data_IF_095443216636
#
_entry.id   IF_095443216636
#
_cell.length_a   1.000
_cell.length_b   1.000
_cell.length_c   1.000
_cell.angle_alpha   90.00
_cell.angle_beta   90.00
_cell.angle_gamma   90.00
#
_symmetry.space_group_name_H-M   'P 1'
#
loop_
_entity.id
_entity.type
_entity.pdbx_description
1 polymer ?
#
# COMPACT_ATOMS: atom_id res chain seq x y z
N UNK A 1 6.10 0.12 26.34
CA UNK A 1 5.74 0.71 25.62
C UNK A 1 5.37 -0.06 24.68
N UNK A 2 4.19 0.20 23.82
CA UNK A 2 3.15 -0.87 22.15
C UNK A 2 4.41 -0.86 21.63
N UNK A 3 4.79 -1.58 20.92
CA UNK A 3 5.55 -1.74 19.96
C UNK A 3 4.78 -1.04 18.36
N UNK A 4 3.61 -0.97 18.44
CA UNK A 4 2.73 -0.58 17.42
C UNK A 4 2.79 1.03 17.44
N UNK A 5 2.86 1.85 18.78
CA UNK A 5 2.83 2.97 19.01
C UNK A 5 4.15 3.50 18.55
N UNK A 6 5.06 3.36 19.28
CA UNK A 6 6.31 3.01 19.00
C UNK A 6 6.99 3.79 17.32
N UNK A 7 5.98 2.61 16.62
CA UNK A 7 6.28 2.31 14.64
C UNK A 7 5.21 3.44 14.53
N UNK A 8 4.20 4.06 14.93
CA UNK A 8 3.53 5.22 14.50
C UNK A 8 3.84 6.72 14.75
N UNK A 9 4.93 6.71 15.71
CA UNK A 9 5.07 8.11 16.07
C UNK A 9 6.92 8.10 14.90
N UNK A 10 7.23 7.00 14.94
CA UNK A 10 8.51 7.37 13.74
C UNK A 10 8.43 6.99 12.33
N UNK A 11 7.30 6.08 11.79
CA UNK A 11 7.23 6.43 10.73
C UNK A 11 5.97 7.50 10.28
N UNK A 12 5.17 7.97 11.21
CA UNK A 12 4.47 9.02 10.91
C UNK A 12 3.57 8.93 10.01
N UNK A 13 2.90 7.70 9.58
CA UNK A 13 1.76 7.15 8.23
C UNK A 13 0.94 8.91 7.90
N UNK A 14 0.81 8.90 6.69
CA UNK A 14 0.16 10.02 6.38
C UNK A 14 -1.56 9.31 6.54
N UNK A 15 -2.88 9.97 6.84
CA UNK A 15 -4.23 9.76 6.46
C UNK A 15 -4.44 9.75 5.48
N UNK A 16 -4.36 8.71 5.11
CA UNK A 16 -5.15 8.20 3.08
C UNK A 16 -6.40 7.33 3.54
N UNK A 17 -7.05 6.97 3.85
CA UNK A 17 -8.32 6.28 4.73
C UNK A 17 -9.58 7.06 3.25
N UNK A 18 -9.68 6.37 2.56
CA UNK A 18 -11.13 6.48 1.93
C UNK A 18 -12.45 6.11 2.79
N UNK A 19 -12.52 6.47 3.82
CA UNK A 19 -13.71 5.82 5.31
C UNK A 19 -15.10 6.37 4.30
N UNK A 20 -15.79 5.21 4.60
CA UNK A 20 -17.15 6.32 4.00
C UNK A 20 -17.27 5.95 2.27
N UNK A 21 -16.40 5.51 1.85
CA UNK A 21 -16.43 5.12 0.07
C UNK A 21 -17.68 3.82 0.36
N UNK A 22 -18.61 4.40 -1.13
CA UNK A 22 -19.02 2.88 -1.46
C UNK A 22 -18.55 1.68 -2.20
N UNK A 23 -18.93 0.65 -1.86
CA UNK A 23 -18.40 -0.43 -2.27
C UNK A 23 -19.72 -0.30 -4.18
N UNK A 24 -19.33 -1.47 -4.44
CA UNK A 24 -20.03 -1.54 -5.87
C UNK A 24 -21.11 -1.87 -5.46
N UNK A 25 -22.62 -1.53 -6.29
CA UNK A 25 -23.67 -2.04 -6.21
C UNK A 25 -23.71 -3.84 -6.23
N UNK A 26 -24.49 -4.38 -5.85
CA UNK A 26 -25.07 -5.67 -5.81
C UNK A 26 -25.08 -5.95 -7.17
N UNK A 27 -24.58 -6.89 -7.87
CA UNK A 27 -24.58 -7.47 -9.19
C UNK A 27 -24.10 -6.28 -10.02
N UNK A 28 -23.24 -5.33 -9.98
CA UNK A 28 -22.66 -4.65 -10.92
C UNK A 28 -21.14 -4.60 -11.32
N UNK A 29 -20.47 -4.66 -12.29
CA UNK A 29 -18.97 -4.96 -12.39
C UNK A 29 -18.96 -6.19 -12.17
N UNK A 30 -19.22 -7.27 -12.44
CA UNK A 30 -18.79 -9.01 -11.95
C UNK A 30 -17.39 -9.29 -12.60
N UNK A 31 -17.93 -8.81 -14.27
CA UNK A 31 -16.78 -9.62 -14.99
C UNK A 31 -15.19 -9.05 -13.96
N UNK A 32 -15.01 -7.37 -14.22
CA UNK A 32 -14.22 -6.72 -13.82
C UNK A 32 -13.79 -7.34 -11.88
N UNK A 33 -14.34 -7.19 -11.26
CA UNK A 33 -14.58 -7.69 -10.02
C UNK A 33 -13.95 -8.89 -10.22
N UNK A 34 -14.44 -10.41 -10.78
CA UNK A 34 -13.64 -11.77 -11.19
C UNK A 34 -12.38 -11.68 -11.90
N UNK A 35 -12.34 -11.05 -12.87
CA UNK A 35 -11.00 -10.89 -13.37
C UNK A 35 -10.08 -10.16 -11.89
N UNK A 36 -9.88 -9.50 -11.36
CA UNK A 36 -9.13 -8.78 -10.40
C UNK A 36 -9.14 -10.05 -9.08
N UNK A 37 -10.23 -11.06 -8.51
CA UNK A 37 -10.03 -11.74 -7.71
C UNK A 37 -9.16 -12.97 -8.57
N UNK A 38 -9.67 -13.50 -9.69
CA UNK A 38 -8.55 -14.57 -10.39
C UNK A 38 -7.08 -14.25 -10.64
N UNK A 39 -7.08 -12.88 -10.32
CA UNK A 39 -5.53 -12.24 -11.03
C UNK A 39 -4.93 -12.09 -9.54
N UNK A 40 -4.99 -11.56 -8.59
CA UNK A 40 -4.88 -11.48 -7.01
C UNK A 40 -4.95 -12.95 -6.32
N UNK A 41 -5.75 -14.01 -7.02
CA UNK A 41 -5.36 -15.91 -6.17
C UNK A 41 -4.75 -16.30 -7.07
N UNK A 42 -4.52 -16.04 -8.23
CA UNK A 42 -3.66 -16.69 -9.23
C UNK A 42 -1.80 -16.79 -8.49
N UNK A 43 -1.79 -15.73 -7.79
CA UNK A 43 -0.53 -14.90 -7.35
C UNK A 43 0.84 -15.10 -8.53
N UNK A 44 1.83 -14.71 -7.53
CA UNK A 44 3.14 -14.76 -8.70
C UNK A 44 3.42 -13.67 -9.34
N UNK A 45 4.34 -13.72 -10.69
CA UNK A 45 3.84 -12.61 -11.74
C UNK A 45 3.76 -13.04 -13.12
N UNK A 46 2.54 -11.52 -13.27
CA UNK A 46 3.12 -10.10 -12.80
C UNK A 46 2.25 -9.98 -12.13
N UNK A 47 2.90 -9.29 -10.64
CA UNK A 47 1.96 -8.75 -9.92
C UNK A 47 1.73 -7.46 -9.55
N UNK A 48 1.91 -7.08 -10.40
CA UNK A 48 1.47 -5.40 -10.54
C UNK A 48 0.29 -5.37 -11.88
N UNK A 49 -0.94 -5.24 -11.34
CA UNK A 49 -2.62 -4.88 -11.92
C UNK A 49 -3.23 -3.39 -12.41
N UNK A 50 -3.13 -2.81 -12.96
CA UNK A 50 -3.46 -1.35 -13.78
C UNK A 50 -5.01 -1.50 -13.65
N UNK A 51 -5.66 -0.62 -13.31
CA UNK A 51 -7.37 -0.24 -13.61
C UNK A 51 -7.70 1.00 -14.18
N UNK A 52 -7.70 1.10 -15.54
CA UNK A 52 -7.73 2.11 -16.46
C UNK A 52 -9.22 2.10 -16.73
N UNK A 53 -9.40 3.70 -16.61
CA UNK A 53 -10.83 4.11 -17.28
C UNK A 53 -11.03 5.74 -16.79
N UNK A 54 -12.37 6.29 -17.94
CA UNK A 54 -12.69 7.76 -18.22
C UNK A 54 -12.80 7.95 -16.49
N UNK A 55 -12.99 9.30 -16.23
CA UNK A 55 -13.13 9.45 -15.05
C UNK A 55 -15.07 9.32 -14.66
N UNK A 56 -15.70 8.62 -13.81
CA UNK A 56 -16.98 8.98 -12.97
C UNK A 56 -17.48 7.64 -13.53
N UNK A 57 -16.15 6.99 -13.88
CA UNK A 57 -16.36 5.35 -14.19
C UNK A 57 -16.17 4.26 -12.92
N UNK A 58 -16.34 4.96 -11.50
CA UNK A 58 -16.25 3.94 -10.49
C UNK A 58 -15.14 3.34 -10.61
N UNK A 59 -13.99 3.73 -10.62
CA UNK A 59 -13.05 2.82 -10.48
C UNK A 59 -12.55 2.86 -9.03
N UNK A 60 -12.47 3.96 -8.12
CA UNK A 60 -12.34 3.61 -6.78
C UNK A 60 -13.42 3.14 -6.44
N UNK A 61 -14.48 2.79 -6.56
CA UNK A 61 -15.76 1.86 -5.99
C UNK A 61 -15.03 0.44 -6.12
N UNK A 62 -14.53 0.11 -7.70
CA UNK A 62 -14.21 -1.38 -7.88
C UNK A 62 -12.86 -1.47 -6.76
N UNK A 63 -12.37 -0.48 -6.69
CA UNK A 63 -10.56 -0.69 -5.51
C UNK A 63 -11.18 -0.93 -4.63
N UNK A 64 -12.21 0.12 -3.68
CA UNK A 64 -12.63 -0.64 -2.45
C UNK A 64 -13.23 -1.47 -2.62
N UNK A 65 -13.96 -1.87 -3.17
CA UNK A 65 -14.92 -3.61 -3.39
C UNK A 65 -13.73 -4.53 -2.96
N UNK A 66 -12.84 -4.91 -3.86
CA UNK A 66 -11.83 -5.11 -4.00
C UNK A 66 -10.75 -5.21 -2.41
N UNK A 67 -10.80 -4.26 -2.11
CA UNK A 67 -9.94 -3.96 -0.46
C UNK A 67 -10.54 -4.18 0.17
N UNK A 68 -12.51 -4.47 0.40
CA UNK A 68 -13.26 -4.87 1.53
C UNK A 68 -13.06 -6.06 1.63
N UNK A 69 -13.13 -6.90 0.30
CA UNK A 69 -13.01 -8.26 0.18
C UNK A 69 -11.67 -9.07 0.91
N UNK A 70 -10.37 -8.60 -0.11
CA UNK A 70 -9.51 -8.98 0.71
C UNK A 70 -9.46 -9.01 2.34
N UNK A 71 -9.84 -7.33 2.66
CA UNK A 71 -9.80 -7.02 4.24
C UNK A 71 -9.93 -8.27 5.21
N UNK A 72 -11.37 -8.74 4.79
CA UNK A 72 -12.35 -9.87 5.19
C UNK A 72 -11.86 -11.07 5.07
N UNK A 73 -10.86 -10.95 4.10
CA UNK A 73 -9.97 -12.44 3.89
C UNK A 73 -8.56 -12.64 4.78
N UNK A 74 -8.30 -11.13 5.98
CA UNK A 74 -7.10 -10.78 6.54
C UNK A 74 -5.89 -11.10 5.43
N UNK A 75 -6.02 -10.24 4.04
CA UNK A 75 -5.04 -10.04 3.12
C UNK A 75 -4.89 -8.87 2.37
N UNK A 76 -5.74 -8.27 2.90
CA UNK A 76 -5.44 -6.67 2.59
C UNK A 76 -4.21 -5.90 3.13
N UNK A 77 -2.92 -5.92 2.63
CA UNK A 77 -1.78 -5.15 3.14
C UNK A 77 -2.10 -3.35 3.42
N UNK A 78 -2.64 -3.11 2.57
CA UNK A 78 -2.50 -1.60 2.38
C UNK A 78 -3.96 -1.40 1.43
N UNK A 79 -4.33 -0.07 1.60
CA UNK A 79 -5.89 0.79 0.82
C UNK A 79 -5.10 2.07 0.78
N UNK A 80 -4.73 2.80 -0.10
CA UNK A 80 -4.24 4.35 0.15
C UNK A 80 -5.30 4.69 -1.28
N UNK A 81 -5.65 5.99 -0.71
CA UNK A 81 -6.43 7.13 -1.62
C UNK A 81 -5.91 7.77 -1.67
N UNK A 82 -5.64 8.52 -2.67
CA UNK A 82 -4.70 9.71 -3.13
C UNK A 82 -5.75 10.79 -3.72
N UNK A 83 -5.32 11.93 -3.06
CA UNK A 83 -6.16 13.29 -3.21
C UNK A 83 -5.08 14.74 -3.44
N UNK A 84 -5.38 15.26 -4.51
CA UNK A 84 -4.84 16.17 -4.94
C UNK A 84 -4.94 17.48 -3.62
N UNK A 85 -3.70 17.45 -3.68
CA UNK A 85 -3.45 18.73 -2.83
C UNK A 85 -2.62 17.94 -1.51
N UNK A 86 -3.67 17.32 -1.20
CA UNK A 86 -3.39 16.38 0.24
C UNK A 86 -2.37 14.92 0.19
N UNK A 87 -2.31 14.47 -1.01
CA UNK A 87 -1.21 13.32 -0.86
C UNK A 87 -0.08 13.74 -1.84
N UNK A 88 1.04 13.52 -0.89
CA UNK A 88 2.31 13.51 -1.39
C UNK A 88 3.37 11.95 -1.30
N UNK A 89 4.19 11.78 -2.02
CA UNK A 89 4.87 10.79 -2.19
C UNK A 89 5.91 10.29 -1.84
N UNK A 90 6.21 10.91 -0.84
CA UNK A 90 7.32 11.28 0.10
C UNK A 90 6.92 10.41 1.62
N UNK A 91 5.57 10.59 1.91
CA UNK A 91 5.02 9.93 2.61
C UNK A 91 4.00 8.01 2.46
N UNK A 92 4.54 8.24 0.51
CA UNK A 92 3.46 7.09 0.27
C UNK A 92 3.99 5.68 1.41
N UNK A 93 5.58 5.61 1.02
CA UNK A 93 5.94 4.34 1.29
C UNK A 93 6.20 4.29 3.02
N UNK A 94 6.12 5.38 3.72
CA UNK A 94 5.71 5.24 5.26
C UNK A 94 4.59 4.60 5.44
N UNK A 95 3.77 4.80 4.85
CA UNK A 95 2.33 4.73 4.88
C UNK A 95 2.22 2.76 4.58
N UNK A 96 2.60 2.90 3.43
CA UNK A 96 2.78 1.65 2.89
C UNK A 96 3.45 0.51 4.43
N UNK A 97 4.80 1.06 4.55
CA UNK A 97 5.38 0.66 5.68
C UNK A 97 4.74 -0.16 6.83
N UNK A 98 4.34 1.14 7.40
CA UNK A 98 2.88 1.31 8.21
C UNK A 98 2.11 0.21 8.65
N UNK A 99 1.51 0.24 7.17
CA UNK A 99 -0.13 -0.97 7.43
C UNK A 99 0.42 -2.33 6.73
N UNK A 100 1.54 -2.37 6.48
CA UNK A 100 2.16 -4.00 6.45
C UNK A 100 2.88 -4.41 7.61
N UNK A 101 3.17 -3.71 8.49
CA UNK A 101 4.18 -3.76 9.66
C UNK A 101 2.85 -4.94 10.42
N UNK A 102 1.67 -4.48 10.11
CA UNK A 102 0.58 -5.53 10.78
C UNK A 102 0.57 -6.74 10.34
N UNK A 103 1.12 -6.93 9.67
CA UNK A 103 0.88 -8.41 8.90
C UNK A 103 1.65 -9.72 9.22
N UNK A 104 3.21 -8.85 9.49
CA UNK A 104 4.58 -9.73 9.99
C UNK A 104 5.57 -8.88 10.95
N UNK A 105 5.67 -9.26 12.06
CA UNK A 105 6.59 -9.11 13.03
C UNK A 105 8.05 -9.10 12.84
N UNK A 106 8.41 -9.62 11.44
CA UNK A 106 9.68 -9.45 11.02
C UNK A 106 10.08 -8.44 10.35
N UNK A 107 9.08 -7.59 9.95
CA UNK A 107 9.29 -6.39 9.00
C UNK A 107 9.19 -5.55 10.50
N UNK A 108 8.44 -5.37 11.44
CA UNK A 108 9.07 -4.39 12.56
C UNK A 108 10.16 -4.59 12.81
N UNK A 109 10.22 -6.01 13.82
CA UNK A 109 11.61 -5.96 14.27
C UNK A 109 13.07 -5.75 13.33
N UNK A 110 12.85 -6.00 12.14
CA UNK A 110 13.85 -5.85 11.00
C UNK A 110 13.78 -3.69 11.35
N UNK A 111 12.80 -3.20 11.01
CA UNK A 111 12.83 -1.57 11.15
C UNK A 111 13.10 -1.34 12.62
N UNK A 112 12.62 -1.59 13.51
CA UNK A 112 13.08 -1.08 14.52
C UNK A 112 14.85 -1.81 14.89
N UNK A 113 15.70 -2.59 14.27
CA UNK A 113 16.46 -2.58 14.55
C UNK A 113 17.23 -1.66 13.79
N UNK A 114 16.80 -1.11 12.45
CA UNK A 114 17.22 -0.46 11.54
C UNK A 114 17.25 1.11 12.37
N UNK A 115 15.97 1.18 12.66
CA UNK A 115 16.12 3.14 13.58
C UNK A 115 16.79 2.54 14.90
N UNK A 116 16.62 1.66 15.20
CA UNK A 116 17.93 2.20 16.62
C UNK A 116 19.40 2.18 16.32
N UNK A 117 19.99 1.70 15.28
CA UNK A 117 20.98 1.68 14.94
C UNK A 117 21.75 2.96 14.21
N UNK A 118 20.54 3.62 13.35
CA UNK A 118 21.06 4.91 12.21
C UNK A 118 19.87 5.97 13.06
N UNK A 119 19.71 5.94 14.03
CA UNK A 119 18.67 7.07 14.65
C UNK A 119 17.43 7.64 14.21
N UNK A 120 17.52 7.91 12.50
CA UNK A 120 16.68 8.79 12.15
C UNK A 120 16.56 8.01 10.32
N UNK A 121 15.17 7.77 9.89
CA UNK A 121 15.09 7.82 8.31
C UNK A 121 15.46 8.96 7.50
N UNK A 122 15.41 9.72 8.40
CA UNK A 122 15.60 10.95 7.60
C UNK A 122 15.44 12.04 6.18
N UNK A 123 15.90 13.02 5.81
CA UNK A 123 15.29 13.17 4.57
C UNK A 123 16.21 12.52 3.64
N UNK A 124 15.76 11.37 3.15
CA UNK A 124 17.33 10.34 2.33
C UNK A 124 15.36 10.48 1.03
N UNK A 125 16.71 10.08 -0.46
CA UNK A 125 16.09 10.20 -1.56
C UNK A 125 14.91 9.28 -1.27
N UNK A 126 13.64 9.33 -2.62
CA UNK A 126 13.09 7.78 -2.51
C UNK A 126 12.94 6.97 -2.61
N UNK A 127 14.32 6.35 -3.45
CA UNK A 127 15.26 5.32 -3.73
C UNK A 127 15.16 4.38 -2.21
N UNK A 128 16.10 5.26 -1.86
CA UNK A 128 16.70 5.09 -0.29
C UNK A 128 15.13 4.51 0.21
N UNK A 129 14.53 5.82 0.89
CA UNK A 129 13.15 5.00 1.04
C UNK A 129 12.97 3.84 1.19
N UNK A 130 12.21 3.31 0.04
CA UNK A 130 11.82 2.24 -0.53
C UNK A 130 12.48 1.15 -0.46
N UNK A 131 13.73 1.37 -0.31
CA UNK A 131 14.68 0.07 -0.09
C UNK A 131 14.63 0.07 1.65
N UNK A 132 14.60 0.56 2.35
CA UNK A 132 14.82 0.74 3.95
C UNK A 132 13.41 0.31 4.47
N UNK A 133 12.54 0.71 4.05
CA UNK A 133 11.13 0.68 4.23
C UNK A 133 10.12 -0.58 3.83
N UNK A 134 10.60 -0.82 2.90
CA UNK A 134 9.82 -2.10 2.44
C UNK A 134 10.56 -3.28 1.47
N UNK A 135 11.68 -2.59 0.46
CA UNK A 135 12.11 -4.09 0.18
C UNK A 135 13.30 -4.70 0.68
N UNK A 136 13.97 -4.02 1.67
CA UNK A 136 14.75 -4.57 2.63
C UNK A 136 13.70 -6.05 3.79
N UNK A 137 12.84 -4.95 4.47
CA UNK A 137 12.18 -5.80 5.54
C UNK A 137 11.32 -7.03 4.70
N UNK A 138 10.94 -6.87 3.35
CA UNK A 138 9.86 -7.90 2.40
C UNK A 138 10.77 -9.08 2.53
N UNK A 139 11.81 -8.42 1.80
CA UNK A 139 12.47 -9.70 1.89
C UNK A 139 13.45 -10.58 2.68
N UNK A 140 13.26 -10.24 3.65
CA UNK A 140 13.46 -10.83 5.22
C UNK A 140 11.93 -11.67 5.72
N UNK A 141 11.04 -10.83 5.58
CA UNK A 141 9.51 -11.48 5.43
C UNK A 141 8.98 -12.48 4.47
N UNK A 142 9.71 -12.17 3.44
CA UNK A 142 9.45 -13.06 2.39
C UNK A 142 9.75 -14.95 2.29
N UNK A 143 10.88 -15.21 3.36
CA UNK A 143 10.78 -16.28 4.28
C UNK A 143 9.69 -17.20 4.99
N UNK A 144 8.74 -16.79 5.55
CA UNK A 144 7.29 -17.50 5.51
C UNK A 144 6.55 -17.55 4.66
N UNK A 145 6.08 -19.02 3.89
CA UNK A 145 5.04 -18.79 2.51
C UNK A 145 3.82 -18.73 3.50
N UNK A 146 2.91 -17.19 2.74
CA UNK A 146 1.51 -16.75 3.27
C UNK A 146 0.86 -17.04 1.74
N UNK A 147 -0.45 -16.50 2.28
CA UNK A 147 -1.04 -16.19 1.28
C UNK A 147 -0.95 -14.94 0.74
N UNK A 148 -1.29 -14.28 -0.80
CA UNK A 148 -0.86 -13.08 -0.96
C UNK A 148 -1.21 -11.99 -0.13
N UNK A 149 -0.50 -11.19 -0.04
CA UNK A 149 -0.74 -9.67 0.40
C UNK A 149 -1.19 -8.39 -0.56
N UNK A 150 -2.45 -8.07 -0.43
CA UNK A 150 -3.10 -7.19 -1.65
C UNK A 150 -2.56 -5.48 -1.19
N UNK A 151 -1.99 -4.84 -1.94
CA UNK A 151 -1.94 -3.48 -1.97
C UNK A 151 -2.65 -2.78 -3.21
N UNK A 152 -3.28 -1.78 -2.14
CA UNK A 152 -4.04 -0.88 -3.57
C UNK A 152 -4.09 0.24 -3.72
N UNK A 153 -3.92 1.18 -4.80
CA UNK A 153 -3.05 2.50 -4.66
C UNK A 153 -4.54 3.03 -5.68
N UNK A 154 -5.52 3.83 -5.15
CA UNK A 154 -6.62 4.50 -5.87
C UNK A 154 -6.27 6.00 -6.34
N UNK A 155 -6.35 6.08 -7.54
CA UNK A 155 -6.48 7.68 -7.79
C UNK A 155 -4.50 8.33 -7.85
N UNK A 156 -4.07 7.29 -8.08
CA UNK A 156 -2.50 7.71 -8.43
C UNK A 156 -2.10 8.54 -8.80
N UNK A 157 -2.82 9.25 -9.98
CA UNK A 157 -2.76 10.43 -10.82
C UNK A 157 -2.94 11.33 -10.72
N UNK A 158 -3.92 11.52 -8.76
CA UNK A 158 -3.80 12.83 -7.88
C UNK A 158 -2.63 12.86 -6.81
N UNK A 159 -1.45 11.97 -7.01
CA UNK A 159 -0.47 12.37 -5.81
C UNK A 159 0.37 12.97 -6.34
N UNK A 160 0.74 13.96 -5.48
CA UNK A 160 2.13 14.56 -5.85
C UNK A 160 2.04 15.58 -7.05
N UNK A 161 3.16 16.31 -7.76
CA UNK A 161 3.48 16.68 -8.67
C UNK A 161 3.31 15.94 -9.94
N UNK A 162 3.26 15.69 -11.15
CA UNK A 162 3.82 15.06 -12.19
C UNK A 162 5.14 14.67 -11.69
N UNK A 163 6.31 15.34 -11.43
CA UNK A 163 7.36 15.10 -11.27
C UNK A 163 7.88 14.10 -9.82
N UNK A 164 7.39 14.12 -8.91
CA UNK A 164 6.99 13.46 -7.34
C UNK A 164 6.79 12.30 -8.14
N UNK A 165 5.36 12.79 -8.56
CA UNK A 165 4.59 11.02 -8.98
C UNK A 165 5.52 10.06 -9.47
N UNK A 166 6.57 10.44 -11.16
CA UNK A 166 7.04 9.80 -11.97
C UNK A 166 8.41 9.25 -10.60
N UNK A 167 8.98 9.77 -9.82
CA UNK A 167 9.69 9.44 -8.85
C UNK A 167 9.29 8.25 -7.86
N UNK A 168 8.08 8.28 -7.44
CA UNK A 168 7.27 7.02 -6.71
C UNK A 168 7.08 6.30 -8.21
N UNK A 169 6.82 6.56 -9.00
CA UNK A 169 6.59 5.27 -9.89
C UNK A 169 7.76 4.32 -10.31
N UNK A 170 9.10 4.91 -10.40
CA UNK A 170 10.37 4.52 -10.78
C UNK A 170 11.00 3.89 -9.24
N UNK A 171 10.17 3.71 -8.10
CA UNK A 171 10.41 2.74 -6.67
C UNK A 171 9.72 1.65 -6.59
N UNK A 172 8.34 1.89 -6.94
CA UNK A 172 7.38 1.12 -6.78
C UNK A 172 7.26 -0.13 -8.17
#
# INVERSE_FOLDING_TARGET
>A
MNIERLYADILNPSDFSGDGRPQCLEDTRKETLQSIYDWVDAGGYPNVLLLIGEAGTGKSTIATTVARKYQNNGQLGCHIFFQRGRSHPGNVLQTISYSLASYTLSMVKYLAKKLRNDGDIGPTDLQTKFEILLRDPLSVAATNVGPPVLIVLDGLDECGTPELRQSLLDVL
#
